data_IF_229137651066
#
_entry.id   IF_229137651066
#
_cell.length_a   1.000
_cell.length_b   1.000
_cell.length_c   1.000
_cell.angle_alpha   90.00
_cell.angle_beta   90.00
_cell.angle_gamma   90.00
#
_symmetry.space_group_name_H-M   'P 1'
#
loop_
_entity.id
_entity.type
_entity.pdbx_description
1 polymer ?
#
# COMPACT_ATOMS: atom_id res chain seq x y z
N UNK A 1 16.96 18.93 -7.21
CA UNK A 1 15.47 19.88 -7.23
C UNK A 1 14.69 20.58 -6.69
N UNK A 2 14.02 21.61 -6.97
CA UNK A 2 13.05 22.27 -6.36
C UNK A 2 11.73 21.83 -6.07
N UNK A 3 10.92 21.97 -5.17
CA UNK A 3 9.52 21.07 -4.45
C UNK A 3 8.64 20.80 -5.88
N UNK A 4 8.84 22.18 -7.14
CA UNK A 4 8.00 21.94 -8.01
C UNK A 4 8.25 20.48 -8.95
N UNK A 5 9.69 20.58 -9.16
CA UNK A 5 9.75 19.38 -10.24
C UNK A 5 10.03 18.29 -9.77
N UNK A 6 10.17 18.15 -7.85
CA UNK A 6 9.92 16.58 -7.15
C UNK A 6 8.49 16.32 -7.49
N UNK A 7 7.11 17.03 -7.58
CA UNK A 7 6.07 17.11 -7.60
C UNK A 7 5.99 16.70 -8.81
N UNK A 8 6.33 17.02 -10.13
CA UNK A 8 6.28 16.83 -11.08
C UNK A 8 6.63 15.15 -11.60
N UNK A 9 8.24 14.92 -10.87
CA UNK A 9 8.23 13.50 -10.95
C UNK A 9 7.39 12.94 -10.77
N UNK A 10 7.18 13.08 -9.48
CA UNK A 10 6.51 12.12 -8.52
C UNK A 10 5.02 12.55 -8.75
N UNK A 11 4.51 13.03 -9.46
CA UNK A 11 3.00 12.49 -10.21
C UNK A 11 3.17 11.87 -11.63
N UNK A 12 4.60 11.44 -11.98
CA UNK A 12 4.56 10.55 -13.05
C UNK A 12 5.12 9.14 -12.61
N UNK A 13 5.44 9.39 -11.33
CA UNK A 13 5.90 7.33 -10.71
C UNK A 13 5.11 7.19 -9.82
N UNK A 14 4.58 7.91 -9.29
CA UNK A 14 4.15 7.57 -7.70
C UNK A 14 3.16 8.01 -7.61
N UNK A 15 1.79 8.48 -8.66
CA UNK A 15 0.58 9.23 -8.47
C UNK A 15 -0.29 8.14 -8.02
N UNK A 16 -0.33 6.70 -8.58
CA UNK A 16 -1.05 5.26 -8.20
C UNK A 16 0.49 4.56 -7.99
N UNK A 17 0.07 3.83 -7.03
CA UNK A 17 1.04 2.52 -7.21
C UNK A 17 0.00 1.15 -7.14
N UNK A 18 0.52 0.12 -7.90
CA UNK A 18 -0.48 -1.56 -7.37
C UNK A 18 0.77 -2.34 -6.61
N UNK A 19 0.10 -2.74 -5.33
CA UNK A 19 1.00 -3.58 -5.14
C UNK A 19 0.25 -5.17 -4.86
N UNK A 20 0.88 -5.90 -4.97
CA UNK A 20 0.72 -7.07 -5.14
C UNK A 20 0.99 -7.97 -3.94
N UNK A 21 -0.20 -9.00 -3.42
CA UNK A 21 0.75 -9.66 -2.03
C UNK A 21 0.29 -11.33 -2.48
N UNK A 22 0.30 -11.95 -1.45
CA UNK A 22 0.01 -13.53 -1.45
C UNK A 22 0.29 -14.36 -2.81
N UNK A 23 1.67 -14.59 -3.26
CA UNK A 23 1.86 -14.69 -4.29
C UNK A 23 0.82 -14.23 -5.69
N UNK A 24 0.94 -12.87 -5.88
CA UNK A 24 0.27 -11.97 -7.20
C UNK A 24 -1.24 -12.20 -7.02
N UNK A 25 -2.50 -12.78 -6.10
CA UNK A 25 -2.91 -13.40 -5.67
C UNK A 25 -3.85 -12.09 -5.24
N UNK A 26 -3.42 -11.18 -4.80
CA UNK A 26 -4.28 -10.27 -4.04
C UNK A 26 -3.55 -9.05 -4.55
N UNK A 27 -4.36 -7.58 -5.51
CA UNK A 27 -3.69 -6.68 -5.77
C UNK A 27 -4.44 -5.08 -5.05
N UNK A 28 -3.66 -4.73 -4.58
CA UNK A 28 -3.79 -3.46 -3.76
C UNK A 28 -3.20 -2.13 -4.71
N UNK A 29 -4.62 -1.20 -4.96
CA UNK A 29 -4.20 0.36 -5.73
C UNK A 29 -3.90 1.50 -4.31
N UNK A 30 -2.82 1.94 -4.31
CA UNK A 30 -2.56 2.83 -3.35
C UNK A 30 -2.17 4.21 -4.59
N UNK A 31 -3.17 5.60 -4.23
CA UNK A 31 -3.38 7.02 -4.61
C UNK A 31 -2.75 7.55 -3.88
N UNK A 32 -1.54 7.98 -4.11
CA UNK A 32 -0.68 9.26 -3.56
C UNK A 32 -1.01 10.69 -3.99
N UNK A 33 -0.86 11.41 -2.93
CA UNK A 33 -0.83 13.03 -3.64
C UNK A 33 0.53 13.92 -2.75
N UNK A 34 1.44 14.80 -3.48
CA UNK A 34 2.57 14.99 -2.76
C UNK A 34 1.65 16.56 -2.40
N UNK A 35 2.27 17.10 -1.39
CA UNK A 35 2.04 18.90 -1.18
C UNK A 35 3.14 19.57 -1.16
N UNK A 36 3.26 20.33 -2.20
CA UNK A 36 4.34 21.17 -2.28
C UNK A 36 4.31 22.26 -1.07
N UNK A 37 3.61 22.86 -0.17
CA UNK A 37 3.47 23.54 0.74
C UNK A 37 4.42 22.58 2.20
N UNK A 38 3.78 21.26 2.41
CA UNK A 38 4.50 21.03 3.33
C UNK A 38 5.16 19.99 3.23
N UNK A 39 5.57 19.85 2.01
CA UNK A 39 6.78 18.15 1.87
C UNK A 39 5.97 16.54 2.20
N UNK A 40 4.50 16.57 2.43
CA UNK A 40 4.45 15.64 2.46
C UNK A 40 3.96 14.62 1.58
N UNK A 41 3.63 13.40 1.55
CA UNK A 41 2.81 12.44 0.68
C UNK A 41 1.51 12.39 1.72
N UNK A 42 0.31 12.45 0.94
CA UNK A 42 -1.17 11.88 1.87
C UNK A 42 -1.14 10.44 0.71
N UNK A 43 -1.66 9.55 1.22
CA UNK A 43 -1.92 8.26 0.32
C UNK A 43 -2.98 7.93 0.77
N UNK A 44 -3.86 6.97 -0.09
CA UNK A 44 -5.23 6.41 0.06
C UNK A 44 -5.18 5.13 -0.67
N UNK A 45 -5.82 3.69 0.34
CA UNK A 45 -5.87 2.74 -0.91
C UNK A 45 -7.39 2.74 -1.16
N UNK A 46 -7.34 3.15 -2.92
CA UNK A 46 -8.62 3.42 -3.86
C UNK A 46 -8.85 2.46 -4.23
N UNK A 47 -8.36 0.76 -4.19
CA UNK A 47 -9.02 -0.19 -4.52
C UNK A 47 -8.27 -1.50 -3.77
N UNK A 48 -9.03 -2.54 -3.90
CA UNK A 48 -8.46 -3.69 -3.44
C UNK A 48 -9.13 -4.95 -4.56
N UNK A 49 -8.71 -5.88 -5.09
CA UNK A 49 -9.01 -7.18 -5.79
C UNK A 49 -8.08 -7.99 -5.75
N UNK A 50 -9.03 -9.48 -6.21
CA UNK A 50 -8.14 -10.81 -6.21
C UNK A 50 -8.80 -11.58 -5.49
N UNK A 51 -7.94 -12.30 -4.31
CA UNK A 51 -8.24 -13.21 -3.11
C UNK A 51 -7.86 -12.52 -2.10
N UNK A 52 -8.98 -13.06 -0.96
CA UNK A 52 -8.39 -12.68 0.07
C UNK A 52 -8.08 -14.05 1.45
N UNK A 53 -7.31 -13.10 2.23
CA UNK A 53 -6.40 -14.61 3.07
C UNK A 53 -7.03 -14.44 4.61
N UNK A 54 -6.82 -15.17 5.05
CA UNK A 54 -6.45 -14.92 6.94
C UNK A 54 -5.22 -15.46 7.30
N UNK A 55 -4.50 -15.36 7.84
CA UNK A 55 -3.49 -16.06 8.31
C UNK A 55 -3.83 -16.85 9.64
N UNK A 56 -3.55 -18.57 9.50
CA UNK A 56 -3.80 -19.48 10.31
C UNK A 56 -2.16 -19.32 11.09
N UNK A 57 -2.35 -19.32 12.41
CA UNK A 57 -1.06 -19.95 12.83
C UNK A 57 -0.86 -21.58 13.53
N UNK A 58 -0.62 -22.37 13.33
CA UNK A 58 0.09 -23.79 13.56
C UNK A 58 0.90 -24.18 14.29
N UNK A 59 0.84 -24.06 15.54
CA UNK A 59 1.60 -24.22 16.97
C UNK A 59 2.60 -23.18 16.66
N UNK A 60 4.27 -22.64 16.97
CA UNK A 60 5.24 -21.74 17.15
C UNK A 60 5.53 -21.58 15.77
N UNK A 61 6.08 -21.63 14.59
CA UNK A 61 6.56 -21.74 13.36
C UNK A 61 5.93 -22.09 12.26
N UNK A 62 4.57 -22.74 12.34
CA UNK A 62 4.09 -22.84 11.13
C UNK A 62 2.66 -21.82 10.88
N UNK A 63 3.06 -20.96 9.70
CA UNK A 63 1.57 -20.51 9.29
C UNK A 63 1.19 -20.64 7.75
N UNK A 64 0.00 -20.42 7.51
CA UNK A 64 -0.83 -21.11 6.41
C UNK A 64 -1.76 -19.49 5.71
N UNK A 65 -1.70 -19.19 4.86
CA UNK A 65 -2.71 -18.26 4.26
C UNK A 65 -3.92 -19.49 4.18
N UNK A 66 -5.44 -18.74 4.50
CA UNK A 66 -5.76 -20.24 4.07
C UNK A 66 -7.45 -18.92 3.21
N UNK A 67 -7.39 -19.22 2.28
CA UNK A 67 -8.61 -18.13 1.60
C UNK A 67 -9.59 -18.19 2.16
N UNK A 68 -10.11 -16.49 2.03
CA UNK A 68 -11.65 -16.73 2.86
C UNK A 68 -12.81 -16.31 1.98
N UNK A 69 -12.60 -15.65 0.73
CA UNK A 69 -12.87 -14.63 -0.54
C UNK A 69 -12.08 -15.23 -1.65
N UNK A 70 -12.74 -14.80 -2.59
CA UNK A 70 -12.47 -14.81 -4.16
C UNK A 70 -12.75 -14.22 -5.23
N UNK A 71 -12.04 -13.21 -5.89
CA UNK A 71 -12.40 -12.76 -6.96
C UNK A 71 -13.48 -11.56 -6.77
N UNK A 72 -12.92 -10.65 -5.68
CA UNK A 72 -13.11 -9.67 -4.70
C UNK A 72 -12.44 -8.48 -5.87
N UNK A 73 -13.05 -7.27 -5.95
CA UNK A 73 -12.95 -5.97 -7.06
C UNK A 73 -13.66 -4.77 -6.28
N UNK A 74 -13.45 -4.26 -5.22
CA UNK A 74 -14.15 -3.18 -4.81
C UNK A 74 -13.14 -2.01 -4.46
N UNK A 75 -13.88 -1.16 -5.02
CA UNK A 75 -13.59 0.14 -4.73
C UNK A 75 -13.54 0.71 -3.13
N UNK A 76 -12.55 0.97 -2.72
CA UNK A 76 -12.26 1.45 -0.74
C UNK A 76 -11.60 2.60 -1.10
N UNK A 77 -11.95 3.17 0.02
CA UNK A 77 -11.44 4.37 0.34
C UNK A 77 -10.51 4.31 2.22
N UNK A 78 -9.20 3.75 2.14
CA UNK A 78 -8.79 4.19 3.46
C UNK A 78 -7.63 4.47 3.49
N UNK A 79 -7.86 5.91 4.11
CA UNK A 79 -6.78 6.78 4.18
C UNK A 79 -5.15 5.93 5.25
N UNK A 80 -4.51 6.30 4.52
CA UNK A 80 -3.24 5.98 5.02
C UNK A 80 -2.58 7.09 5.86
N UNK A 81 -1.67 7.34 6.79
CA UNK A 81 -0.63 8.04 7.46
C UNK A 81 0.18 9.13 6.00
N UNK A 82 0.40 9.64 7.12
CA UNK A 82 1.21 10.93 5.58
C UNK A 82 2.95 10.47 6.14
N UNK A 83 3.74 10.60 4.76
CA UNK A 83 4.91 10.78 4.78
C UNK A 83 5.57 11.82 4.74
N UNK A 84 6.70 12.42 5.68
CA UNK A 84 7.47 13.25 5.12
C UNK A 84 8.36 12.87 3.97
N UNK A 85 8.59 14.01 3.22
CA UNK A 85 9.59 14.36 1.74
C UNK A 85 10.98 14.87 2.36
N UNK A 86 12.17 14.55 2.34
CA UNK A 86 13.74 15.23 2.31
C UNK A 86 13.26 15.22 0.75
N UNK A 87 13.22 16.65 -0.27
CA UNK A 87 13.55 16.84 -1.31
C UNK A 87 14.63 16.95 -1.79
N UNK A 88 15.80 16.73 -0.68
CA UNK A 88 17.21 16.26 -1.34
C UNK A 88 17.49 14.97 -1.20
N UNK A 89 17.27 14.44 -0.54
CA UNK A 89 17.66 12.78 -0.58
C UNK A 89 15.98 12.08 -0.47
N UNK A 90 15.45 11.92 -1.34
CA UNK A 90 14.02 11.03 -1.00
C UNK A 90 14.41 9.78 -1.33
N UNK A 91 14.22 9.07 -0.12
CA UNK A 91 14.46 7.85 0.19
C UNK A 91 13.12 6.91 -0.70
N UNK A 92 13.04 6.28 -1.39
CA UNK A 92 12.50 5.29 -2.20
C UNK A 92 11.49 4.15 -1.58
N UNK A 93 12.80 3.44 -0.98
CA UNK A 93 12.65 2.02 -0.03
C UNK A 93 12.11 2.53 0.95
N UNK A 94 12.17 3.50 2.13
CA UNK A 94 11.53 3.94 2.90
C UNK A 94 10.01 4.47 2.61
N UNK A 95 10.07 4.97 1.76
CA UNK A 95 8.63 5.39 1.30
C UNK A 95 7.43 4.43 1.11
N UNK A 96 7.90 3.12 0.45
CA UNK A 96 7.73 2.19 -0.12
C UNK A 96 7.20 1.36 1.19
N UNK A 97 8.05 0.92 2.23
CA UNK A 97 8.00 0.50 3.06
C UNK A 97 7.17 0.62 4.01
N UNK A 98 6.84 2.19 4.67
CA UNK A 98 6.10 3.42 4.74
C UNK A 98 4.49 2.90 4.65
N UNK A 99 4.36 3.13 3.19
CA UNK A 99 2.95 2.17 2.56
C UNK A 99 2.86 1.06 2.77
N UNK A 100 3.18 -0.30 2.74
CA UNK A 100 3.36 -1.75 2.77
C UNK A 100 2.94 -1.80 4.43
N UNK A 101 3.18 -1.06 5.26
CA UNK A 101 3.38 -1.11 6.63
C UNK A 101 1.59 -0.58 7.05
N UNK A 102 1.47 0.52 6.37
CA UNK A 102 0.02 1.57 6.68
C UNK A 102 -0.99 0.57 5.90
N UNK A 103 -0.93 0.39 4.84
CA UNK A 103 -1.92 -0.60 4.47
C UNK A 103 -2.05 -1.72 4.78
N UNK A 104 -0.75 -2.76 5.27
CA UNK A 104 -1.16 -3.80 6.22
C UNK A 104 -2.06 -3.34 7.20
N UNK A 105 -1.96 -2.35 8.10
CA UNK A 105 -2.52 -2.06 8.97
C UNK A 105 -3.84 -1.70 8.85
N UNK A 106 -4.17 -0.59 7.88
CA UNK A 106 -5.48 -0.30 7.64
C UNK A 106 -6.20 -1.49 7.07
N UNK A 107 -5.78 -2.08 6.10
CA UNK A 107 -6.71 -2.99 6.07
C UNK A 107 -7.25 -4.36 6.66
N UNK A 108 -6.48 -4.72 7.71
CA UNK A 108 -6.68 -5.67 8.88
C UNK A 108 -7.68 -4.78 9.42
N UNK A 109 -8.39 -3.91 9.41
CA UNK A 109 -8.79 -3.01 10.76
C UNK A 109 -9.94 -2.33 9.69
N UNK A 110 -10.05 -3.01 7.77
CA UNK A 110 -11.52 -2.81 7.77
C UNK A 110 -12.73 -4.00 7.15
N UNK A 111 -13.13 -3.79 6.53
CA UNK A 111 -14.52 -4.42 6.53
C UNK A 111 -13.88 -5.69 5.03
N UNK A 112 -12.18 -5.61 4.48
CA UNK A 112 -12.21 -6.43 3.52
C UNK A 112 -10.17 -6.89 3.95
N UNK A 113 -10.98 -7.24 5.53
CA UNK A 113 -9.91 -7.49 6.10
C UNK A 113 -8.89 -8.57 5.28
N UNK A 114 -7.93 -8.59 5.15
CA UNK A 114 -6.69 -9.97 4.31
C UNK A 114 -5.49 -9.95 4.94
N UNK A 115 -5.01 -10.77 5.19
CA UNK A 115 -3.24 -11.00 5.24
C UNK A 115 -2.62 -10.79 3.94
N UNK A 116 -1.60 -10.55 3.97
CA UNK A 116 -0.78 -9.18 3.13
C UNK A 116 0.34 -10.09 2.79
N UNK A 117 0.68 -11.19 2.71
CA UNK A 117 2.42 -11.56 2.82
C UNK A 117 3.18 -11.70 1.28
N UNK A 118 4.44 -11.04 1.62
CA UNK A 118 4.96 -10.64 0.25
C UNK A 118 4.38 -9.57 -0.34
N UNK A 119 4.58 -8.52 0.44
CA UNK A 119 3.74 -7.58 -0.56
C UNK A 119 5.03 -6.75 -1.53
N UNK A 120 4.27 -6.99 -2.40
CA UNK A 120 5.66 -5.99 -3.53
C UNK A 120 4.72 -4.88 -4.34
N UNK A 121 5.05 -3.60 -4.44
CA UNK A 121 5.10 -2.69 -5.87
C UNK A 121 5.16 -3.56 -7.03
N UNK A 122 4.45 -3.38 -7.83
CA UNK A 122 4.33 -3.84 -9.72
C UNK A 122 5.05 -2.55 -10.38
#
# INVERSE_FOLDING_TARGET
MNKVEFKKNFDLGYEVLEFVANHDETSIWIKNHYSVPSSTVSSTIIKIAGTLYEEKRWGLIFSDLIEIETNINEEVQLELDRFEIDIEDFDEEAFLAHLVNQATIEIQNSEFSTALKEMMVV
#
